data_IF_760006007056
#
_entry.id   IF_760006007056
#
_cell.length_a   1.000
_cell.length_b   1.000
_cell.length_c   1.000
_cell.angle_alpha   90.00
_cell.angle_beta   90.00
_cell.angle_gamma   90.00
#
_symmetry.space_group_name_H-M   'P 1'
#
loop_
_entity.id
_entity.type
_entity.pdbx_description
1 polymer ?
#
# COMPACT_ATOMS: atom_id res chain seq x y z
N UNK A 1 -5.00 -64.49 7.94
CA UNK A 1 -4.15 -64.24 8.87
C UNK A 1 -4.29 -62.89 9.59
N UNK A 2 -4.41 -62.45 10.70
CA UNK A 2 -3.90 -62.16 12.02
C UNK A 2 -3.18 -61.39 11.66
N UNK A 3 -3.27 -60.47 12.35
CA UNK A 3 -2.71 -59.89 13.68
C UNK A 3 -2.09 -58.38 13.51
N UNK A 4 -1.81 -57.54 14.35
CA UNK A 4 -2.52 -57.58 15.71
C UNK A 4 -2.42 -55.71 16.00
N UNK A 5 -3.06 -55.45 16.84
CA UNK A 5 -3.16 -53.90 17.30
C UNK A 5 -1.99 -53.84 18.52
N UNK A 6 -2.22 -52.64 18.59
CA UNK A 6 -1.29 -52.24 19.52
C UNK A 6 -1.39 -50.88 19.87
N UNK A 7 -2.11 -50.62 21.13
CA UNK A 7 -2.45 -49.14 21.79
C UNK A 7 -1.58 -49.33 22.78
N UNK A 8 -0.64 -47.96 22.60
CA UNK A 8 0.23 -47.50 23.77
C UNK A 8 -0.27 -45.93 24.32
N UNK A 9 -1.74 -45.96 25.60
CA UNK A 9 -1.81 -44.96 26.11
C UNK A 9 -0.29 -44.70 27.03
N UNK A 10 -0.26 -43.67 27.17
CA UNK A 10 0.69 -42.49 28.57
C UNK A 10 0.46 -41.67 28.67
N UNK A 11 -0.36 -41.47 29.87
CA UNK A 11 -0.54 -40.19 31.09
C UNK A 11 0.22 -39.15 31.01
N UNK A 12 -0.34 -38.11 31.40
CA UNK A 12 -0.27 -36.62 32.24
C UNK A 12 1.36 -36.88 32.91
N UNK A 13 1.89 -35.82 33.54
CA UNK A 13 1.74 -35.13 34.40
C UNK A 13 1.98 -33.51 33.95
N UNK A 14 0.66 -32.83 35.54
CA UNK A 14 1.19 -32.00 35.38
C UNK A 14 2.30 -31.36 36.81
N UNK A 15 2.74 -30.34 36.42
CA UNK A 15 3.65 -29.57 37.61
C UNK A 15 2.86 -28.08 37.60
N UNK A 16 1.95 -27.91 38.42
CA UNK A 16 2.12 -26.14 38.90
C UNK A 16 3.33 -25.80 39.79
N UNK A 17 3.33 -24.40 39.31
CA UNK A 17 4.16 -23.55 40.48
C UNK A 17 3.93 -22.85 40.64
N UNK A 18 3.21 -22.30 41.59
CA UNK A 18 2.99 -21.31 42.09
C UNK A 18 4.24 -20.40 43.03
N UNK A 19 4.13 -19.19 42.92
CA UNK A 19 5.08 -18.31 43.34
C UNK A 19 4.74 -16.37 43.29
N UNK A 20 4.23 -16.09 44.09
CA UNK A 20 3.82 -14.99 44.40
C UNK A 20 4.97 -14.36 44.40
N UNK A 21 4.96 -12.39 44.40
CA UNK A 21 4.95 -11.73 45.16
C UNK A 21 4.84 -10.43 44.50
N UNK A 22 4.10 -9.82 45.54
CA UNK A 22 3.40 -8.48 45.45
C UNK A 22 4.33 -7.00 44.87
N UNK A 23 4.01 -6.37 44.01
CA UNK A 23 4.21 -4.84 44.52
C UNK A 23 4.22 -4.51 43.59
N UNK A 24 3.57 -2.94 42.98
CA UNK A 24 3.64 -1.74 42.94
C UNK A 24 3.03 -1.00 41.01
N UNK A 25 2.47 -0.20 41.60
CA UNK A 25 1.69 0.26 40.81
C UNK A 25 2.59 0.89 39.19
N UNK A 26 2.15 0.95 38.27
CA UNK A 26 2.65 1.60 36.77
C UNK A 26 1.44 1.49 35.58
N UNK A 27 0.65 2.02 35.77
CA UNK A 27 0.11 2.81 34.78
C UNK A 27 0.90 2.39 33.20
N UNK A 28 0.49 1.12 32.32
CA UNK A 28 0.83 1.05 31.12
C UNK A 28 0.05 1.14 29.95
N UNK A 29 0.33 2.37 29.63
CA UNK A 29 -0.72 2.75 28.42
C UNK A 29 -0.75 1.90 27.71
N UNK A 30 -1.99 0.78 27.13
CA UNK A 30 -1.99 -0.20 26.50
C UNK A 30 -2.39 0.32 25.58
N UNK A 31 -0.95 0.56 25.06
CA UNK A 31 -0.66 0.59 23.44
C UNK A 31 -1.20 -0.53 22.58
N UNK A 32 -2.16 -1.08 21.60
CA UNK A 32 -1.62 -2.28 21.20
C UNK A 32 -0.84 -2.71 20.81
N UNK A 33 -0.73 -3.59 20.95
CA UNK A 33 0.53 -4.57 20.58
C UNK A 33 0.38 -4.81 19.76
N UNK A 34 0.59 -4.39 18.08
CA UNK A 34 0.52 -5.08 16.79
C UNK A 34 1.31 -6.48 16.80
N UNK A 35 0.48 -7.21 16.35
CA UNK A 35 1.27 -8.94 16.29
C UNK A 35 2.49 -8.62 15.36
N UNK A 36 3.61 -8.67 16.30
CA UNK A 36 4.98 -8.17 15.58
C UNK A 36 5.43 -9.28 14.57
N UNK A 37 4.89 -9.74 13.88
CA UNK A 37 5.61 -10.19 12.66
C UNK A 37 5.93 -9.69 11.53
N UNK A 38 6.62 -9.88 10.53
CA UNK A 38 7.34 -8.85 9.25
C UNK A 38 6.18 -8.61 8.32
N UNK A 39 6.86 -7.37 7.72
CA UNK A 39 5.92 -6.44 7.32
C UNK A 39 5.85 -7.21 6.21
N UNK A 40 4.88 -7.16 5.29
CA UNK A 40 4.74 -7.98 3.79
C UNK A 40 4.56 -5.95 3.47
N UNK A 41 5.47 -6.58 2.39
CA UNK A 41 5.28 -5.59 1.37
C UNK A 41 4.52 -5.57 0.21
N UNK A 42 4.07 -5.00 -0.50
CA UNK A 42 3.15 -5.38 -1.88
C UNK A 42 3.62 -3.76 -2.44
N UNK A 43 4.17 -4.12 -3.55
CA UNK A 43 4.30 -3.19 -4.90
C UNK A 43 3.70 -3.40 -6.22
N UNK A 44 3.83 -2.76 -7.20
CA UNK A 44 3.42 -2.28 -8.23
C UNK A 44 4.47 -3.04 -9.17
N UNK A 45 4.05 -3.80 -10.57
CA UNK A 45 5.05 -4.05 -11.50
C UNK A 45 5.92 -2.71 -12.08
N UNK A 46 6.87 -3.10 -12.78
CA UNK A 46 7.33 -2.32 -13.49
C UNK A 46 6.64 -2.00 -14.65
N UNK A 47 6.55 -0.29 -14.62
CA UNK A 47 5.91 0.06 -15.66
C UNK A 47 5.05 0.99 -15.06
N UNK A 48 4.41 0.20 -13.88
CA UNK A 48 3.43 1.16 -13.16
C UNK A 48 3.41 2.83 -13.25
N UNK A 49 3.10 3.51 -13.69
CA UNK A 49 2.62 4.73 -13.39
C UNK A 49 2.64 5.49 -11.98
N UNK A 50 2.06 4.33 -10.93
CA UNK A 50 1.80 4.35 -9.63
C UNK A 50 3.13 4.23 -9.20
N UNK A 51 3.37 3.24 -9.23
CA UNK A 51 4.73 2.97 -8.77
C UNK A 51 6.07 3.89 -8.93
N UNK A 52 6.02 4.41 -10.18
CA UNK A 52 6.96 5.33 -10.25
C UNK A 52 6.95 6.71 -9.68
N UNK A 53 5.55 6.90 -10.30
CA UNK A 53 5.14 7.86 -8.66
C UNK A 53 5.96 8.05 -6.97
N UNK A 54 5.25 6.69 -6.42
CA UNK A 54 5.55 6.54 -5.09
C UNK A 54 7.06 6.46 -5.02
N UNK A 55 7.82 5.45 -5.79
CA UNK A 55 9.55 5.26 -5.55
C UNK A 55 9.33 6.86 -5.27
N UNK A 56 9.35 7.94 -6.59
CA UNK A 56 10.15 9.10 -6.24
C UNK A 56 9.58 10.20 -5.15
N UNK A 57 8.58 9.91 -5.33
CA UNK A 57 7.95 11.02 -4.16
C UNK A 57 8.24 10.63 -2.68
N UNK A 58 8.71 9.59 -2.53
CA UNK A 58 9.22 8.87 -1.30
C UNK A 58 10.66 8.82 -0.95
N UNK A 59 11.54 9.35 -2.46
CA UNK A 59 13.36 8.77 -2.31
C UNK A 59 13.07 7.69 -2.10
N UNK A 60 12.55 6.64 -2.52
CA UNK A 60 12.94 5.22 -2.93
C UNK A 60 13.61 4.89 -4.14
N UNK A 61 13.30 5.77 -4.75
CA UNK A 61 14.16 5.60 -6.11
C UNK A 61 15.61 6.45 -5.81
N UNK A 62 16.37 6.36 -5.74
CA UNK A 62 18.12 6.99 -5.31
C UNK A 62 18.64 7.14 -6.63
N UNK A 63 19.68 7.96 -6.72
CA UNK A 63 20.69 7.71 -7.52
C UNK A 63 22.37 6.53 -7.16
N UNK A 64 22.69 6.38 -8.06
CA UNK A 64 23.93 5.76 -8.21
C UNK A 64 25.25 6.50 -8.10
N UNK A 65 26.43 5.71 -7.91
CA UNK A 65 27.34 6.09 -8.29
C UNK A 65 27.81 6.89 -9.64
N UNK A 66 27.09 6.12 -10.40
CA UNK A 66 27.14 6.62 -11.76
C UNK A 66 26.23 7.62 -12.31
N UNK A 67 25.41 8.03 -11.43
CA UNK A 67 23.69 9.01 -11.78
C UNK A 67 22.85 7.99 -12.56
N UNK A 68 23.02 6.94 -12.53
CA UNK A 68 21.55 6.23 -12.81
C UNK A 68 20.11 5.94 -11.80
N UNK A 69 19.03 6.33 -11.91
CA UNK A 69 17.87 6.30 -10.83
C UNK A 69 17.80 4.65 -11.20
N UNK A 70 18.02 4.16 -9.95
CA UNK A 70 17.96 2.48 -9.30
C UNK A 70 16.58 2.38 -7.89
N UNK A 71 15.61 1.82 -8.55
CA UNK A 71 14.67 1.59 -7.94
C UNK A 71 14.99 0.33 -6.34
N UNK A 72 15.19 0.94 -5.45
CA UNK A 72 15.73 0.77 -4.23
C UNK A 72 13.92 0.26 -2.80
N UNK A 73 13.45 -0.29 -3.99
CA UNK A 73 11.65 -1.41 -3.18
C UNK A 73 12.76 -2.15 -2.93
N UNK A 74 12.39 -3.15 -1.54
CA UNK A 74 13.16 -4.20 -1.48
C UNK A 74 12.77 -5.55 -2.08
N UNK A 75 13.82 -6.38 -2.16
CA UNK A 75 13.54 -7.62 -3.07
C UNK A 75 12.85 -8.44 -2.97
N UNK A 76 12.11 -8.77 -1.57
CA UNK A 76 11.07 -9.74 -1.23
C UNK A 76 9.97 -8.66 -1.24
N UNK A 77 9.76 -8.00 -1.89
CA UNK A 77 8.24 -7.17 -2.17
C UNK A 77 7.19 -8.07 -3.13
N UNK A 78 5.63 -8.20 -2.60
CA UNK A 78 5.25 -9.28 -3.89
C UNK A 78 4.83 -8.07 -4.50
N UNK A 79 4.73 -8.69 -6.00
CA UNK A 79 4.81 -7.86 -6.97
C UNK A 79 2.92 -8.27 -7.83
N UNK A 80 2.41 -6.95 -8.00
CA UNK A 80 0.95 -6.97 -8.14
C UNK A 80 0.86 -6.49 -9.52
N UNK A 81 0.11 -6.48 -11.14
CA UNK A 81 -0.24 -5.37 -11.78
C UNK A 81 -1.82 -4.95 -11.70
N UNK A 82 -2.80 -5.39 -10.42
CA UNK A 82 -3.51 -5.02 -10.18
C UNK A 82 -4.34 -4.53 -8.70
N UNK A 83 -4.51 -2.92 -8.95
CA UNK A 83 -5.25 -2.28 -7.55
C UNK A 83 -6.00 -3.13 -6.78
N UNK A 84 -7.15 -4.17 -7.58
CA UNK A 84 -7.80 -4.60 -6.50
C UNK A 84 -7.08 -5.93 -5.90
N UNK A 85 -6.12 -6.44 -6.75
CA UNK A 85 -5.06 -7.72 -6.08
C UNK A 85 -4.20 -7.13 -4.92
N UNK A 86 -4.11 -5.67 -5.06
CA UNK A 86 -3.23 -5.40 -3.99
C UNK A 86 -4.13 -4.94 -2.63
N UNK A 87 -5.46 -4.14 -2.76
CA UNK A 87 -6.11 -4.24 -2.21
C UNK A 87 -7.13 -4.99 -0.76
N UNK A 88 -7.06 -6.46 -1.85
CA UNK A 88 -7.51 -7.67 -1.19
C UNK A 88 -6.13 -8.42 -0.59
N UNK A 89 -5.07 -8.41 -0.95
CA UNK A 89 -4.04 -8.82 -0.52
C UNK A 89 -3.71 -8.07 0.63
N UNK A 90 -3.94 -6.19 1.04
CA UNK A 90 -3.41 -5.54 2.33
C UNK A 90 -4.66 -6.06 3.35
N UNK A 91 -6.02 -6.21 2.70
CA UNK A 91 -6.90 -6.40 3.45
C UNK A 91 -7.36 -7.52 4.21
N UNK A 92 -6.51 -9.04 3.54
CA UNK A 92 -6.18 -9.73 4.28
C UNK A 92 -5.02 -10.45 5.06
N UNK A 93 -4.48 -9.48 5.20
CA UNK A 93 -2.84 -9.57 5.71
C UNK A 93 -2.53 -7.98 6.66
N UNK A 94 -3.20 -8.42 7.95
CA UNK A 94 -2.60 -7.41 8.71
C UNK A 94 -1.12 -6.95 9.28
N UNK A 95 -0.08 -7.20 8.62
CA UNK A 95 0.75 -6.86 8.40
C UNK A 95 0.76 -6.26 6.86
N UNK A 96 0.50 -6.16 5.92
CA UNK A 96 0.51 -5.84 4.85
C UNK A 96 0.66 -4.20 4.70
N UNK A 97 1.69 -3.72 3.77
CA UNK A 97 1.67 -2.79 3.61
C UNK A 97 1.62 -2.55 1.86
N UNK A 98 0.83 -1.62 1.27
CA UNK A 98 1.05 -1.51 -0.11
C UNK A 98 0.81 -0.19 -0.58
N UNK A 99 0.30 0.93 -2.08
CA UNK A 99 0.28 1.94 -1.90
C UNK A 99 -0.68 1.91 -3.88
N UNK A 100 -1.86 2.66 -3.77
CA UNK A 100 -3.05 2.49 -4.54
C UNK A 100 -3.16 4.48 -5.20
N UNK A 101 -3.53 4.78 -6.06
CA UNK A 101 -4.37 5.71 -6.40
C UNK A 101 -5.41 6.25 -5.41
N UNK A 102 -5.29 7.62 -5.05
CA UNK A 102 -6.84 7.79 -4.17
C UNK A 102 -7.93 7.63 -4.90
N UNK A 103 -8.20 7.76 -6.02
CA UNK A 103 -9.40 7.08 -6.09
C UNK A 103 -9.95 5.79 -6.35
N UNK A 104 -8.86 4.95 -6.03
CA UNK A 104 -9.72 4.00 -5.79
C UNK A 104 -9.58 3.36 -4.25
N UNK A 105 -9.26 4.02 -3.67
CA UNK A 105 -9.62 4.17 -2.13
C UNK A 105 -10.80 3.86 -1.97
N UNK A 106 -10.96 2.47 -0.58
CA UNK A 106 -12.21 2.17 -0.22
C UNK A 106 -12.43 1.90 1.58
N UNK A 107 -13.68 1.36 2.11
CA UNK A 107 -13.56 0.96 3.03
C UNK A 107 -12.66 -0.21 3.41
N UNK A 108 -12.33 -0.54 2.56
CA UNK A 108 -11.76 -2.43 2.86
C UNK A 108 -10.40 -2.36 2.71
N UNK A 109 -9.51 -1.06 3.44
CA UNK A 109 -8.51 -0.84 3.57
C UNK A 109 -8.24 0.44 4.50
N UNK A 110 -7.05 0.70 5.58
CA UNK A 110 -6.72 1.69 6.09
C UNK A 110 -5.71 2.67 5.41
N UNK A 111 -6.62 3.98 5.23
CA UNK A 111 -5.52 4.47 4.36
C UNK A 111 -4.40 5.58 6.01
N UNK A 112 -3.07 5.48 5.61
CA UNK A 112 -2.40 6.23 6.56
C UNK A 112 -2.00 7.55 6.28
N UNK A 113 -1.86 8.17 7.54
CA UNK A 113 -1.56 10.16 6.74
C UNK A 113 -0.10 9.97 6.39
N UNK A 114 0.30 10.82 6.10
CA UNK A 114 1.65 11.34 5.58
C UNK A 114 1.69 12.85 6.01
N UNK A 115 2.99 12.46 6.56
CA UNK A 115 3.07 13.81 7.50
C UNK A 115 1.94 14.49 8.38
N UNK A 116 1.27 13.38 9.17
CA UNK A 116 -0.06 14.35 9.58
C UNK A 116 -1.34 14.22 9.22
N UNK A 117 -1.30 14.59 7.35
CA UNK A 117 -2.44 14.89 6.15
C UNK A 117 -2.58 13.29 6.02
N UNK A 118 -4.53 13.40 6.11
CA UNK A 118 -5.02 12.23 5.43
C UNK A 118 -5.12 12.45 4.08
N UNK A 119 -4.75 11.59 3.23
CA UNK A 119 -5.10 11.53 1.95
C UNK A 119 -6.79 11.36 1.76
N UNK A 120 -6.92 12.88 1.28
CA UNK A 120 -8.43 13.24 0.57
C UNK A 120 -8.21 14.39 -0.32
N UNK A 121 -9.41 14.65 -1.20
CA UNK A 121 -9.38 15.65 -2.20
C UNK A 121 -9.04 16.85 -2.05
N UNK A 122 -9.66 17.23 -0.59
CA UNK A 122 -9.40 18.67 -0.05
C UNK A 122 -8.19 18.91 0.69
N UNK A 123 -7.23 17.81 1.05
CA UNK A 123 -5.84 17.71 1.27
C UNK A 123 -5.17 18.10 0.28
N UNK A 124 -5.21 17.67 -0.84
CA UNK A 124 -4.49 17.33 -2.24
C UNK A 124 -4.99 19.03 -2.16
N UNK A 125 -5.96 19.59 -2.72
CA UNK A 125 -6.42 20.61 -3.14
C UNK A 125 -5.49 21.96 -2.46
N UNK A 126 -5.59 21.99 -0.99
CA UNK A 126 -5.02 23.03 -0.16
C UNK A 126 -3.65 22.75 -0.10
N UNK A 127 -3.10 21.41 -0.57
CA UNK A 127 -1.51 21.60 -0.34
C UNK A 127 -0.91 20.95 0.99
N UNK A 128 -1.69 20.56 1.45
CA UNK A 128 -1.45 19.87 3.17
C UNK A 128 -0.89 18.51 3.06
N UNK A 129 -1.75 17.68 1.61
CA UNK A 129 -1.42 16.23 1.40
C UNK A 129 -0.53 16.81 0.17
N UNK A 130 0.89 16.07 0.30
CA UNK A 130 2.25 16.42 -0.36
C UNK A 130 2.56 15.55 -1.57
N UNK A 131 1.98 14.41 -1.32
CA UNK A 131 1.83 13.36 -2.33
C UNK A 131 1.17 12.97 -3.29
N UNK A 132 1.41 13.54 -3.86
CA UNK A 132 0.61 14.24 -5.45
C UNK A 132 1.47 14.38 -6.75
N UNK A 133 1.44 13.89 -7.55
CA UNK A 133 1.37 14.11 -9.34
C UNK A 133 0.49 14.53 -10.25
N UNK A 134 1.14 15.43 -10.87
CA UNK A 134 0.03 16.10 -12.33
C UNK A 134 0.01 14.74 -13.56
N UNK A 135 -1.06 14.30 -13.94
CA UNK A 135 -0.99 13.84 -15.15
C UNK A 135 -1.19 14.90 -16.19
N UNK A 136 -0.10 14.54 -17.47
CA UNK A 136 0.01 15.12 -18.50
C UNK A 136 -0.01 14.19 -19.49
N UNK A 137 -1.01 15.17 -20.77
CA UNK A 137 -1.33 14.96 -21.76
C UNK A 137 -0.20 14.96 -23.26
N UNK A 138 0.33 14.03 -23.42
CA UNK A 138 1.33 14.32 -24.50
C UNK A 138 0.80 14.30 -25.92
N UNK A 139 0.80 15.12 -26.70
CA UNK A 139 1.24 15.17 -28.43
C UNK A 139 2.20 15.50 -29.06
N UNK A 140 2.05 14.72 -30.12
CA UNK A 140 3.31 15.22 -31.03
C UNK A 140 3.44 16.30 -31.45
N UNK A 141 4.74 16.69 -31.47
CA UNK A 141 5.24 18.36 -31.86
C UNK A 141 5.00 18.12 -33.45
N UNK A 142 4.07 19.09 -33.09
CA UNK A 142 3.73 19.53 -34.80
C UNK A 142 2.43 18.75 -35.63
N UNK A 143 1.82 18.46 -34.78
CA UNK A 143 0.69 17.39 -34.49
C UNK A 143 -0.79 18.40 -35.38
N UNK A 144 -1.06 18.00 -36.27
CA UNK A 144 -2.30 18.84 -37.35
C UNK A 144 -3.56 18.05 -37.06
N UNK A 145 -3.92 16.49 -36.83
CA UNK A 145 -5.16 15.89 -37.34
C UNK A 145 -5.97 16.48 -36.12
N UNK A 146 -7.18 17.16 -37.19
CA UNK A 146 -8.43 17.73 -35.94
C UNK A 146 -8.81 16.93 -34.30
N UNK A 147 -9.08 15.66 -34.62
CA UNK A 147 -9.38 14.58 -33.76
C UNK A 147 -8.11 14.29 -32.60
N UNK A 148 -7.09 14.38 -32.61
CA UNK A 148 -6.42 15.01 -31.32
C UNK A 148 -6.49 16.12 -30.76
N UNK A 149 -6.84 16.74 -31.63
CA UNK A 149 -6.90 18.77 -31.31
C UNK A 149 -8.66 18.58 -30.26
N UNK A 150 -9.72 17.79 -31.05
CA UNK A 150 -10.80 17.78 -30.38
C UNK A 150 -10.91 17.02 -28.91
N UNK A 151 -10.07 15.81 -29.24
CA UNK A 151 -9.91 15.28 -28.00
C UNK A 151 -9.21 15.39 -26.68
N UNK A 152 -8.01 16.34 -26.64
CA UNK A 152 -7.30 16.70 -25.89
C UNK A 152 -8.37 18.21 -25.28
N UNK A 153 -8.99 18.80 -25.98
CA UNK A 153 -9.69 19.57 -25.56
C UNK A 153 -10.68 19.32 -25.14
N UNK A 154 -11.69 18.44 -25.70
CA UNK A 154 -12.46 17.47 -24.51
C UNK A 154 -12.06 17.00 -23.07
N UNK A 155 -11.02 16.11 -22.76
CA UNK A 155 -10.84 16.10 -21.74
C UNK A 155 -10.16 17.28 -21.04
N UNK A 156 -9.70 18.46 -21.35
CA UNK A 156 -9.55 19.62 -20.74
C UNK A 156 -11.12 20.31 -20.82
N UNK A 157 -12.28 19.95 -20.66
CA UNK A 157 -13.16 20.61 -20.97
C UNK A 157 -13.98 20.42 -19.48
N UNK A 158 -15.12 21.06 -18.99
CA UNK A 158 -15.58 20.62 -17.89
C UNK A 158 -16.52 19.46 -18.23
N UNK A 159 -16.80 19.22 -19.43
CA UNK A 159 -17.51 17.94 -19.25
C UNK A 159 -16.50 16.71 -19.09
N UNK A 160 -15.26 16.44 -19.96
CA UNK A 160 -13.85 15.52 -19.51
C UNK A 160 -13.56 15.87 -18.09
N UNK A 161 -13.51 16.93 -17.35
CA UNK A 161 -13.00 16.58 -15.79
C UNK A 161 -13.95 16.30 -15.04
N UNK A 162 -15.39 16.13 -15.58
CA UNK A 162 -16.43 15.63 -14.21
C UNK A 162 -16.09 13.95 -14.74
N UNK A 163 -16.14 13.66 -15.90
CA UNK A 163 -15.60 12.14 -16.55
C UNK A 163 -14.14 11.73 -15.67
N UNK A 164 -13.32 12.19 -14.84
CA UNK A 164 -11.99 12.47 -14.55
C UNK A 164 -11.95 12.12 -12.72
N UNK A 165 -13.08 13.36 -12.58
CA UNK A 165 -13.79 13.19 -11.56
C UNK A 165 -14.26 11.85 -10.58
N UNK A 166 -15.30 11.55 -11.54
CA UNK A 166 -16.22 10.09 -11.49
C UNK A 166 -15.06 8.90 -11.61
N UNK A 167 -14.05 8.95 -11.67
CA UNK A 167 -13.13 8.05 -12.11
C UNK A 167 -11.63 8.13 -11.19
N UNK A 168 -11.96 8.78 -10.65
CA UNK A 168 -10.76 9.04 -9.46
C UNK A 168 -9.44 10.15 -9.98
#
# INVERSE_FOLDING_TARGET
>A
FLGTALVVALSAACLAGCGGNSGSDGSTDSGSAGNGGAITVLSREDGSGTRGAFIELFGIEQENESGEKVDMTTVDASITNSTAVMMSSVANDTNAIGYISLGSLNDTVKAVNIDGAEASVENVENGSYKVVRPFNIVVKEGQTNPAVTDFTNYIMSSEGQAVVEENG
#
